data_IF_565593477227
#
_entry.id   IF_565593477227
#
_cell.length_a   1.000
_cell.length_b   1.000
_cell.length_c   1.000
_cell.angle_alpha   90.00
_cell.angle_beta   90.00
_cell.angle_gamma   90.00
#
_symmetry.space_group_name_H-M   'P 1'
#
loop_
_entity.id
_entity.type
_entity.pdbx_description
1 polymer ?
#
# COMPACT_ATOMS: atom_id res chain seq x y z
N UNK A 1 22.21 -25.14 -9.49
CA UNK A 1 21.52 -25.39 -8.01
C UNK A 1 19.86 -26.01 -8.14
N UNK A 2 19.77 -27.17 -7.28
CA UNK A 2 18.70 -27.83 -7.45
C UNK A 2 17.89 -27.28 -6.16
N UNK A 3 16.87 -26.35 -6.50
CA UNK A 3 15.59 -26.24 -5.59
C UNK A 3 14.52 -27.27 -5.11
N UNK A 4 15.11 -28.51 -5.01
CA UNK A 4 13.98 -29.54 -4.57
C UNK A 4 13.46 -29.18 -3.23
N UNK A 5 14.08 -28.68 -2.24
CA UNK A 5 13.62 -28.40 -0.75
C UNK A 5 13.24 -27.12 -0.50
N UNK A 6 13.35 -26.36 -1.25
CA UNK A 6 12.47 -24.90 -0.58
C UNK A 6 10.78 -25.26 -0.57
N UNK A 7 9.98 -24.74 0.31
CA UNK A 7 8.84 -24.75 0.58
C UNK A 7 8.70 -23.19 0.77
N UNK A 8 7.07 -22.55 0.26
CA UNK A 8 6.41 -21.17 0.49
C UNK A 8 6.53 -20.89 2.26
N UNK A 9 7.15 -19.60 2.60
CA UNK A 9 6.89 -19.41 4.12
C UNK A 9 5.27 -19.00 3.85
N UNK A 10 4.69 -19.67 5.33
CA UNK A 10 3.34 -19.23 5.56
C UNK A 10 3.06 -17.95 5.69
N UNK A 11 1.96 -17.11 4.88
CA UNK A 11 1.81 -15.49 4.89
C UNK A 11 1.36 -15.44 6.80
N UNK A 12 1.87 -14.55 7.50
CA UNK A 12 1.20 -14.32 8.52
C UNK A 12 0.49 -13.22 9.08
N UNK A 13 0.32 -12.50 8.03
CA UNK A 13 -0.53 -11.01 8.40
C UNK A 13 -0.76 -10.77 6.95
N UNK A 14 -1.92 -10.72 6.63
CA UNK A 14 -2.52 -10.09 5.02
C UNK A 14 -2.53 -8.75 5.24
N UNK A 15 -2.01 -7.87 4.48
CA UNK A 15 -1.99 -6.43 4.40
C UNK A 15 -3.04 -5.71 3.64
N UNK A 16 -3.65 -5.11 4.03
CA UNK A 16 -4.80 -3.93 2.65
C UNK A 16 -3.78 -2.75 2.40
N UNK A 17 -4.40 -2.34 1.01
CA UNK A 17 -4.10 -0.62 0.63
C UNK A 17 -3.48 0.12 1.76
N UNK A 18 -5.59 0.39 2.18
CA UNK A 18 -5.12 1.23 3.47
C UNK A 18 -4.00 1.00 4.04
N UNK A 19 -3.90 0.23 4.89
CA UNK A 19 -2.80 -0.58 5.88
C UNK A 19 -1.47 0.13 5.29
N UNK A 20 -1.26 -0.65 3.53
CA UNK A 20 0.06 -0.29 3.46
C UNK A 20 0.24 1.46 2.99
N UNK A 21 -0.86 1.91 2.65
CA UNK A 21 -0.03 3.54 2.67
C UNK A 21 0.02 3.98 3.91
N UNK A 22 -0.38 3.35 5.19
CA UNK A 22 -0.39 3.69 6.70
C UNK A 22 1.35 3.51 6.85
N UNK A 23 2.04 2.17 7.39
CA UNK A 23 2.84 1.83 6.96
C UNK A 23 3.79 2.15 6.03
N UNK A 24 3.81 2.35 5.07
CA UNK A 24 4.89 3.32 3.84
C UNK A 24 5.12 4.76 4.71
N UNK A 25 4.26 5.61 4.66
CA UNK A 25 3.89 6.92 5.48
C UNK A 25 4.77 6.63 6.75
N UNK A 26 4.17 5.70 7.94
CA UNK A 26 5.20 5.76 9.20
C UNK A 26 6.64 5.31 8.84
N UNK A 27 6.66 4.31 7.75
CA UNK A 27 8.01 3.94 7.92
C UNK A 27 9.01 5.59 7.43
N UNK A 28 8.15 6.01 7.04
CA UNK A 28 8.68 7.86 6.43
C UNK A 28 9.21 8.87 7.58
N UNK A 29 8.09 8.65 8.49
CA UNK A 29 8.37 9.36 9.83
C UNK A 29 7.10 10.37 9.43
N UNK A 30 6.48 10.14 8.57
CA UNK A 30 5.29 11.69 8.61
C UNK A 30 4.39 11.15 8.86
N UNK A 31 3.46 12.39 9.31
CA UNK A 31 2.27 12.23 10.21
C UNK A 31 1.15 12.30 8.67
N UNK A 32 -0.27 12.42 9.00
CA UNK A 32 -1.29 12.02 7.87
C UNK A 32 -1.66 13.41 7.55
N UNK A 33 -1.65 15.01 8.41
CA UNK A 33 -1.37 15.81 7.96
C UNK A 33 0.12 16.48 6.90
N UNK A 34 0.64 16.08 7.47
CA UNK A 34 2.35 15.75 6.27
C UNK A 34 2.08 15.90 4.97
N UNK A 35 1.53 14.15 4.95
CA UNK A 35 1.19 13.52 3.44
C UNK A 35 0.08 14.49 2.87
N UNK A 36 -0.74 15.22 3.84
CA UNK A 36 -1.69 15.54 3.07
C UNK A 36 -1.31 16.84 2.58
N UNK A 37 -0.08 17.79 3.26
CA UNK A 37 0.13 19.00 2.70
C UNK A 37 1.27 18.57 0.87
N UNK A 38 1.87 17.24 1.40
CA UNK A 38 2.57 17.23 0.31
C UNK A 38 1.77 16.60 -0.68
N UNK A 39 0.40 15.81 -0.88
CA UNK A 39 -0.16 15.27 -1.89
C UNK A 39 -1.23 16.37 -2.68
N UNK A 40 -1.15 17.31 -1.57
CA UNK A 40 -2.66 18.25 -1.88
C UNK A 40 -3.95 17.19 -1.43
N UNK A 41 -4.09 16.06 -1.16
CA UNK A 41 -4.94 15.19 -0.55
C UNK A 41 -5.33 15.88 0.84
N UNK A 42 -6.80 16.30 0.75
CA UNK A 42 -7.40 16.37 2.21
C UNK A 42 -6.79 15.37 3.56
N UNK A 43 -6.22 15.71 4.63
CA UNK A 43 -6.05 14.69 5.37
C UNK A 43 -7.29 13.67 5.94
N UNK A 44 -8.13 13.96 5.76
CA UNK A 44 -9.76 13.27 6.26
C UNK A 44 -9.34 12.37 5.02
N UNK A 45 -9.34 12.33 3.97
CA UNK A 45 -9.25 11.57 2.48
C UNK A 45 -8.04 10.61 3.04
N UNK A 46 -6.77 10.85 3.24
CA UNK A 46 -5.85 9.87 3.73
C UNK A 46 -6.54 9.20 4.66
N UNK A 47 -6.77 10.04 5.86
CA UNK A 47 -7.55 8.64 7.05
C UNK A 47 -8.35 7.74 6.15
N UNK A 48 -9.13 8.28 5.53
CA UNK A 48 -10.24 7.45 4.88
C UNK A 48 -9.76 6.20 4.26
N UNK A 49 -8.55 6.71 3.17
CA UNK A 49 -8.06 5.22 2.68
C UNK A 49 -6.97 4.91 3.46
N UNK A 50 -6.47 4.94 4.39
CA UNK A 50 -5.41 4.47 5.73
C UNK A 50 -6.69 3.16 6.47
N UNK A 51 -7.66 3.80 6.68
CA UNK A 51 -8.61 3.03 7.62
C UNK A 51 -9.24 1.88 6.19
N UNK A 52 -9.10 1.87 5.53
CA UNK A 52 -10.40 1.15 4.28
C UNK A 52 -11.33 1.45 4.08
N UNK A 53 -12.14 2.84 4.27
CA UNK A 53 -13.24 3.55 4.59
C UNK A 53 -13.39 3.78 2.78
N UNK A 54 -12.53 4.37 2.01
CA UNK A 54 -12.48 4.57 0.89
C UNK A 54 -11.52 4.13 -0.03
N UNK A 55 -12.11 3.52 -1.62
CA UNK A 55 -10.91 3.13 -2.24
C UNK A 55 -10.38 3.75 -2.74
N UNK A 56 -8.82 3.05 -2.56
CA UNK A 56 -7.47 3.93 -3.32
C UNK A 56 -7.62 4.02 -4.88
N UNK A 57 -8.30 5.18 -5.38
CA UNK A 57 -8.11 5.08 -6.82
C UNK A 57 -6.97 5.74 -7.54
N UNK A 58 -6.60 5.26 -8.94
CA UNK A 58 -5.10 4.64 -9.55
C UNK A 58 -4.79 6.41 -9.60
N UNK A 59 -5.54 7.57 -9.43
CA UNK A 59 -4.60 8.94 -9.17
C UNK A 59 -4.43 9.49 -8.32
N UNK A 60 -4.81 9.23 -6.97
CA UNK A 60 -4.34 9.11 -5.32
C UNK A 60 -3.60 8.27 -5.73
N UNK A 61 -3.07 7.38 -6.07
CA UNK A 61 -1.91 6.00 -5.53
C UNK A 61 -1.03 6.64 -6.52
N UNK A 62 -1.32 7.59 -7.54
CA UNK A 62 0.30 7.97 -8.56
C UNK A 62 0.45 9.20 -7.42
N UNK A 63 -0.58 10.39 -6.73
CA UNK A 63 -0.04 11.14 -6.03
C UNK A 63 0.76 10.39 -4.93
N UNK A 64 -0.01 9.83 -3.99
CA UNK A 64 0.81 9.25 -3.19
C UNK A 64 2.30 8.76 -3.16
N UNK A 65 2.02 7.71 -3.87
CA UNK A 65 3.60 7.32 -4.38
C UNK A 65 4.58 8.16 -4.59
N UNK A 66 4.22 8.97 -5.58
CA UNK A 66 5.22 10.39 -5.58
C UNK A 66 5.64 11.05 -4.27
N UNK A 67 5.17 11.65 -3.37
CA UNK A 67 4.89 11.74 -1.89
C UNK A 67 5.73 10.73 -1.61
N UNK A 68 5.47 9.48 -1.22
CA UNK A 68 6.32 8.70 -0.37
C UNK A 68 7.11 7.91 -1.42
N UNK A 69 7.72 8.71 -2.48
CA UNK A 69 8.83 8.49 -3.53
C UNK A 69 9.12 6.57 -3.68
N UNK A 70 7.91 5.94 -3.81
CA UNK A 70 7.82 4.33 -4.33
C UNK A 70 7.19 4.10 -5.44
N UNK A 71 7.39 3.40 -6.14
CA UNK A 71 6.00 2.59 -7.16
C UNK A 71 4.88 2.84 -6.64
N UNK A 72 3.90 3.66 -7.51
CA UNK A 72 2.61 2.93 -6.96
C UNK A 72 1.84 1.45 -6.82
N UNK A 73 2.67 0.30 -7.32
CA UNK A 73 2.25 -1.12 -6.82
C UNK A 73 2.69 -1.50 -5.56
N UNK A 74 3.42 -0.44 -4.79
CA UNK A 74 3.78 -0.79 -3.19
C UNK A 74 3.07 -0.45 -2.74
N UNK A 75 1.97 0.55 -3.12
CA UNK A 75 0.61 0.87 -2.09
C UNK A 75 -0.65 0.09 -2.74
N UNK A 76 -0.98 -0.64 -3.92
CA UNK A 76 -2.41 -0.90 -4.44
C UNK A 76 -1.88 -2.51 -4.64
N UNK A 77 -0.85 -3.45 -4.21
CA UNK A 77 -0.79 -4.91 -4.43
C UNK A 77 0.37 -5.18 -3.36
N UNK A 78 -0.20 -4.85 -1.73
CA UNK A 78 0.93 -4.86 -0.81
C UNK A 78 0.67 -7.08 -0.55
N UNK A 79 0.11 -7.66 -1.01
CA UNK A 79 -0.18 -9.08 -0.87
C UNK A 79 -0.27 -9.69 -2.57
N UNK A 80 0.35 -9.17 -3.29
CA UNK A 80 -0.12 -9.82 -5.15
C UNK A 80 0.98 -11.03 -5.27
N UNK A 81 -0.11 -12.25 -5.74
CA UNK A 81 0.50 -12.96 -5.89
C UNK A 81 0.24 -13.34 -7.15
N UNK A 82 1.38 -13.44 -8.04
CA UNK A 82 1.06 -13.80 -10.13
C UNK A 82 0.53 -15.04 -9.92
N UNK A 83 0.29 -16.07 -9.48
CA UNK A 83 0.58 -17.66 -9.82
C UNK A 83 -1.49 -17.73 -9.11
N UNK A 84 -2.14 -16.96 -7.85
CA UNK A 84 -3.64 -16.95 -7.87
C UNK A 84 -4.33 -15.99 -8.61
N UNK A 85 -4.64 -16.49 -9.46
CA UNK A 85 -6.12 -16.33 -10.45
C UNK A 85 -7.22 -15.73 -9.39
N UNK A 86 -7.45 -14.43 -9.99
CA UNK A 86 -8.39 -13.90 -9.29
C UNK A 86 -9.28 -14.40 -9.28
N UNK A 87 -10.08 -14.47 -8.26
CA UNK A 87 -11.43 -14.27 -7.75
C UNK A 87 -12.11 -13.49 -8.53
N UNK A 88 -12.94 -14.34 -9.89
CA UNK A 88 -13.78 -13.11 -10.26
C UNK A 88 -15.15 -13.64 -10.16
#
# INVERSE_FOLDING_TARGET
MKTKDVRPAKARVVVSVGESVRIVRELQGLTQSELARRTKIPQSTISAIENDTINLGVERAKALARALRCHPAVLVFPGWEVTKRSAA
#
